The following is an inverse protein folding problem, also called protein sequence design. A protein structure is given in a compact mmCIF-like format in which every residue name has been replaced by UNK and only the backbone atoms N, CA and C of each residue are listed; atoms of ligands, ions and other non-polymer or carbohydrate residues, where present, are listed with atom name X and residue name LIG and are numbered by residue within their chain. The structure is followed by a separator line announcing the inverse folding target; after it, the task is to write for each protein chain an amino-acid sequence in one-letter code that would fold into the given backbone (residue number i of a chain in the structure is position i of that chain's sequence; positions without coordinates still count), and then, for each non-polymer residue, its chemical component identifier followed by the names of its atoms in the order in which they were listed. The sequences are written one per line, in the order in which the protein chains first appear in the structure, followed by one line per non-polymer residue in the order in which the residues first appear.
data_IF_428802493590
#
_entry.id   IF_428802493590
#
_cell.length_a   1.000
_cell.length_b   1.000
_cell.length_c   1.000
_cell.angle_alpha   90.00
_cell.angle_beta   90.00
_cell.angle_gamma   90.00
#
_symmetry.space_group_name_H-M   'P 1'
#
loop_
_entity.id
_entity.type
_entity.pdbx_description
1 polymer ?
#
# COMPACT_ATOMS: atom_id res chain seq x y z
N UNK A 1 -11.01 23.82 -14.79
CA UNK A 1 -9.27 23.76 -14.39
C UNK A 1 -8.82 21.70 -15.38
N UNK A 2 -8.21 22.27 -16.46
CA UNK A 2 -7.86 21.11 -16.80
C UNK A 2 -6.42 21.28 -17.04
N UNK A 3 -5.89 19.85 -15.87
CA UNK A 3 -4.59 19.36 -15.75
C UNK A 3 -3.86 18.90 -17.01
N UNK A 4 -2.96 19.71 -17.47
CA UNK A 4 -2.13 19.20 -18.65
C UNK A 4 -1.77 18.17 -18.18
N UNK A 5 -1.42 17.55 -17.01
CA UNK A 5 -0.56 16.24 -16.84
C UNK A 5 -1.25 15.25 -16.24
N UNK A 6 -2.37 15.30 -15.82
CA UNK A 6 -2.89 14.24 -15.55
C UNK A 6 -2.73 12.67 -16.17
N UNK A 7 -2.11 11.85 -15.34
CA UNK A 7 -1.47 10.40 -15.94
C UNK A 7 -2.73 9.61 -15.71
N UNK A 8 -3.79 10.08 -14.94
CA UNK A 8 -5.02 9.14 -15.17
C UNK A 8 -5.77 9.61 -16.01
N UNK A 9 -5.84 10.44 -16.76
CA UNK A 9 -7.14 10.48 -17.96
C UNK A 9 -6.16 10.88 -19.40
N UNK A 10 -4.99 11.17 -19.63
CA UNK A 10 -3.96 11.53 -20.80
C UNK A 10 -4.76 10.20 -21.52
N UNK A 11 -4.51 10.59 -22.91
CA UNK A 11 -4.67 9.91 -23.90
C UNK A 11 -3.62 8.87 -24.17
N UNK A 12 -3.90 7.71 -23.90
CA UNK A 12 -3.33 6.68 -23.73
C UNK A 12 -2.21 6.11 -24.67
N UNK A 13 -2.64 6.60 -26.12
CA UNK A 13 -1.33 6.71 -26.77
C UNK A 13 -0.13 7.45 -26.28
N UNK A 14 0.09 8.50 -25.60
CA UNK A 14 0.96 9.15 -25.07
C UNK A 14 1.78 8.61 -23.90
N UNK A 15 0.95 7.40 -22.95
CA UNK A 15 2.07 6.69 -22.71
C UNK A 15 2.79 5.36 -23.23
N UNK A 16 1.93 4.63 -24.34
CA UNK A 16 2.67 3.81 -24.92
C UNK A 16 4.33 4.34 -25.46
N UNK A 17 4.88 3.15 -25.87
CA UNK A 17 5.98 2.61 -26.08
C UNK A 17 5.97 2.36 -27.43
N UNK A 18 6.77 3.27 -28.89
CA UNK A 18 6.62 2.37 -29.87
C UNK A 18 7.48 1.20 -30.09
N UNK A 19 7.45 0.29 -31.18
CA UNK A 19 7.58 -1.03 -30.83
C UNK A 19 9.31 -0.96 -31.07
N UNK A 20 9.03 -0.45 -31.70
CA UNK A 20 10.77 -0.38 -32.48
C UNK A 20 11.61 0.17 -31.10
N UNK A 21 11.11 1.52 -30.44
CA UNK A 21 11.85 1.57 -29.31
C UNK A 21 12.03 0.31 -28.31
N UNK A 22 10.99 -0.37 -28.43
CA UNK A 22 11.17 -1.03 -27.01
C UNK A 22 11.90 -2.20 -27.65
N UNK A 23 12.05 -2.86 -28.81
CA UNK A 23 13.02 -3.62 -29.14
C UNK A 23 14.52 -3.66 -29.03
N UNK A 24 14.61 -2.17 -28.78
CA UNK A 24 16.12 -1.54 -28.73
C UNK A 24 16.44 -1.78 -27.29
N UNK A 25 15.39 -1.83 -26.20
CA UNK A 25 15.17 -1.42 -25.06
C UNK A 25 16.05 -2.62 -24.31
N UNK A 26 16.72 -2.99 -23.12
CA UNK A 26 17.21 -3.83 -22.00
C UNK A 26 15.62 -5.08 -22.01
N UNK A 27 16.17 -6.03 -22.38
CA UNK A 27 15.26 -7.25 -22.74
C UNK A 27 13.79 -7.26 -21.22
N UNK A 28 12.70 -6.93 -22.54
CA UNK A 28 11.61 -7.37 -21.60
C UNK A 28 11.39 -8.53 -20.85
N UNK A 29 11.22 -8.61 -19.66
CA UNK A 29 10.64 -10.34 -19.05
C UNK A 29 9.60 -10.96 -19.66
N UNK A 30 9.46 -10.63 -20.99
CA UNK A 30 8.13 -11.12 -21.74
C UNK A 30 8.47 -10.88 -23.17
N UNK A 31 8.49 -11.98 -23.70
CA UNK A 31 8.90 -12.43 -25.64
C UNK A 31 7.82 -11.06 -26.37
N UNK A 32 7.95 -10.60 -27.16
CA UNK A 32 7.77 -9.57 -28.37
C UNK A 32 6.24 -10.00 -28.74
N UNK A 33 6.42 -11.38 -28.90
CA UNK A 33 5.08 -11.99 -29.57
C UNK A 33 4.43 -12.41 -28.82
N UNK A 34 3.05 -11.47 -28.61
CA UNK A 34 2.10 -11.99 -27.81
C UNK A 34 1.44 -13.23 -27.64
N UNK A 35 1.33 -14.07 -28.72
CA UNK A 35 0.74 -15.45 -29.28
C UNK A 35 2.00 -16.11 -28.10
N UNK A 36 3.06 -15.75 -28.07
CA UNK A 36 4.33 -17.11 -27.57
C UNK A 36 4.40 -16.58 -26.15
N UNK A 37 3.99 -15.55 -25.36
CA UNK A 37 3.89 -15.47 -23.71
C UNK A 37 2.24 -15.91 -23.54
N UNK A 38 1.37 -15.85 -24.35
CA UNK A 38 -0.16 -16.74 -24.01
C UNK A 38 -0.02 -17.60 -23.48
N UNK A 39 0.76 -18.59 -24.90
CA UNK A 39 1.10 -19.82 -24.66
C UNK A 39 1.37 -20.26 -23.73
N UNK A 40 3.46 -19.87 -23.43
CA UNK A 40 3.96 -19.72 -21.88
C UNK A 40 2.62 -20.03 -21.02
N UNK A 41 1.70 -18.65 -20.73
CA UNK A 41 0.78 -18.22 -19.59
C UNK A 41 -0.27 -19.13 -19.07
N UNK A 42 -0.87 -19.43 -20.27
CA UNK A 42 -1.69 -20.79 -20.09
C UNK A 42 -1.36 -22.16 -20.10
N UNK A 43 0.08 -22.75 -20.49
CA UNK A 43 0.72 -23.39 -20.03
C UNK A 43 1.27 -23.79 -18.87
N UNK A 44 1.27 -22.68 -17.83
CA UNK A 44 2.16 -22.43 -16.71
C UNK A 44 0.60 -22.57 -15.62
N UNK A 45 -0.21 -22.27 -16.59
CA UNK A 45 -1.56 -21.60 -15.35
C UNK A 45 -2.41 -23.15 -15.40
N UNK A 46 -2.21 -23.84 -16.16
CA UNK A 46 -2.61 -25.53 -16.32
C UNK A 46 -1.52 -26.26 -15.84
N UNK A 47 -0.32 -26.21 -15.81
CA UNK A 47 0.14 -27.30 -14.74
C UNK A 47 0.24 -27.06 -13.43
N UNK A 48 -0.11 -25.74 -13.11
CA UNK A 48 0.14 -25.07 -11.77
C UNK A 48 -1.61 -25.49 -11.21
N UNK A 49 -2.51 -25.70 -11.64
CA UNK A 49 -3.97 -26.28 -11.57
C UNK A 49 -3.92 -27.63 -11.53
N UNK A 50 -3.08 -28.48 -12.36
CA UNK A 50 -2.91 -29.85 -12.00
C UNK A 50 -2.37 -30.10 -11.22
N UNK A 51 -1.05 -29.00 -10.28
CA UNK A 51 -0.47 -29.78 -9.29
C UNK A 51 -0.97 -29.37 -7.99
N UNK A 52 -2.23 -28.01 -7.85
CA UNK A 52 -2.95 -28.07 -7.36
C UNK A 52 -4.07 -29.10 -6.84
N UNK A 53 -4.69 -29.40 -8.10
CA UNK A 53 -5.67 -30.47 -7.90
C UNK A 53 -5.03 -31.41 -7.17
N UNK A 54 -3.51 -32.36 -7.55
CA UNK A 54 -3.17 -33.25 -6.67
C UNK A 54 -2.86 -32.92 -5.27
N UNK A 55 -2.09 -31.52 -4.90
CA UNK A 55 -2.25 -31.55 -4.02
C UNK A 55 -3.84 -31.07 -2.90
N UNK A 56 -4.67 -31.02 -3.19
CA UNK A 56 -6.21 -30.84 -2.95
C UNK A 56 -6.72 -31.94 -2.33
N UNK A 57 -6.16 -33.09 -3.39
CA UNK A 57 -7.08 -34.78 -3.40
C UNK A 57 -6.00 -35.16 -2.23
N UNK A 58 -4.87 -34.77 -2.22
CA UNK A 58 -3.89 -35.36 -1.01
C UNK A 58 -4.13 -34.75 0.47
N UNK A 59 -4.88 -34.03 0.44
CA UNK A 59 -4.79 -32.84 1.71
C UNK A 59 -3.46 -31.98 2.02
N UNK A 60 -3.00 -32.08 1.16
CA UNK A 60 -1.44 -31.13 1.07
C UNK A 60 -1.37 -29.99 0.56
N UNK A 61 -2.20 -29.13 0.49
CA UNK A 61 -2.11 -27.10 -0.27
C UNK A 61 -1.25 -27.24 1.03
N UNK A 62 -0.16 -26.75 0.79
CA UNK A 62 0.88 -25.43 1.61
C UNK A 62 -0.29 -24.17 2.05
N UNK A 63 -0.63 -24.17 3.51
CA UNK A 63 -0.59 -23.09 4.31
C UNK A 63 -2.89 -22.93 4.05
N UNK A 64 -3.14 -24.20 3.84
CA UNK A 64 -4.59 -23.94 3.64
C UNK A 64 -5.09 -25.53 2.78
N UNK A 65 -6.37 -25.75 2.78
CA UNK A 65 -7.46 -26.62 2.39
C UNK A 65 -7.91 -26.24 1.67
N UNK A 66 -8.52 -27.59 0.56
CA UNK A 66 -9.99 -27.05 -0.16
C UNK A 66 -11.28 -28.14 0.33
N UNK A 67 -12.38 -27.68 1.58
CA UNK A 67 -13.21 -28.75 2.10
C UNK A 67 -14.61 -28.13 1.45
N UNK A 68 -15.67 -29.06 0.36
CA UNK A 68 -17.03 -28.53 0.14
C UNK A 68 -16.70 -27.33 -0.84
N UNK A 69 -15.93 -27.23 -1.60
CA UNK A 69 -15.83 -26.14 -2.86
C UNK A 69 -15.16 -24.96 -2.02
N UNK A 70 -15.21 -25.06 -0.93
CA UNK A 70 -14.50 -23.47 -0.31
C UNK A 70 -12.63 -23.66 0.07
N UNK A 71 -11.71 -22.28 -0.38
CA UNK A 71 -11.08 -22.51 0.26
C UNK A 71 -10.85 -22.30 1.54
N UNK A 72 -10.08 -22.67 2.05
CA UNK A 72 -9.52 -22.26 3.84
C UNK A 72 -8.14 -21.65 3.55
N UNK A 73 -7.78 -20.87 4.14
CA UNK A 73 -6.43 -20.13 4.09
C UNK A 73 -6.11 -20.32 5.55
N UNK A 74 -4.82 -21.31 6.07
CA UNK A 74 -4.33 -21.36 7.36
C UNK A 74 -3.96 -19.68 8.03
N UNK A 75 -4.43 -18.93 8.77
CA UNK A 75 -4.04 -18.43 9.67
C UNK A 75 -2.23 -18.29 9.54
N UNK A 76 -1.86 -17.23 9.07
CA UNK A 76 -0.36 -17.02 9.20
C UNK A 76 0.27 -16.75 10.43
N UNK A 77 1.32 -17.38 11.27
CA UNK A 77 1.61 -17.60 12.27
C UNK A 77 2.50 -16.22 12.45
N UNK A 78 2.29 -15.52 13.09
CA UNK A 78 3.08 -13.94 13.63
C UNK A 78 4.64 -14.79 13.44
N UNK A 79 5.30 -14.12 12.92
CA UNK A 79 6.94 -14.21 12.24
C UNK A 79 7.75 -13.25 13.71
N UNK A 80 7.19 -12.53 13.91
CA UNK A 80 7.62 -11.33 15.06
C UNK A 80 8.75 -12.21 16.26
N UNK A 81 9.76 -11.76 16.45
CA UNK A 81 10.67 -12.10 16.81
C UNK A 81 10.87 -11.93 18.25
N UNK A 82 10.83 -12.63 19.25
CA UNK A 82 10.62 -11.97 20.93
C UNK A 82 11.13 -10.89 21.85
N UNK A 83 12.12 -10.79 20.97
CA UNK A 83 12.85 -9.23 21.28
C UNK A 83 12.49 -7.85 20.32
N UNK A 84 11.20 -8.40 20.06
CA UNK A 84 10.30 -6.87 18.72
C UNK A 84 10.26 -6.26 20.37
N UNK A 85 9.76 -6.71 21.12
CA UNK A 85 8.83 -5.98 21.96
C UNK A 85 9.77 -5.07 23.13
N UNK A 86 10.89 -5.81 23.26
CA UNK A 86 12.13 -5.57 24.39
C UNK A 86 12.98 -4.06 23.18
N UNK A 87 13.06 -4.52 22.01
CA UNK A 87 13.56 -3.10 20.97
C UNK A 87 12.61 -2.30 21.13
N UNK A 88 11.11 -2.44 20.30
CA UNK A 88 10.00 -1.28 20.56
C UNK A 88 10.21 -0.78 21.88
N UNK A 89 10.67 -1.18 22.98
CA UNK A 89 10.58 -0.34 24.30
C UNK A 89 11.98 0.28 25.07
N UNK A 90 12.49 -0.13 24.11
CA UNK A 90 14.45 0.51 23.99
C UNK A 90 14.23 1.89 23.20
N UNK A 91 13.53 1.38 21.62
CA UNK A 91 13.50 2.51 21.36
C UNK A 91 12.66 3.99 21.49
N UNK A 92 11.83 3.12 22.41
CA UNK A 92 10.42 4.50 23.23
C UNK A 92 11.81 5.09 24.18
N UNK A 93 12.39 4.55 25.04
CA UNK A 93 13.06 5.14 26.19
C UNK A 93 14.78 6.35 25.63
N UNK A 94 14.74 5.95 24.11
CA UNK A 94 15.57 7.07 23.47
C UNK A 94 15.38 7.92 23.05
N UNK A 95 13.74 7.69 22.47
CA UNK A 95 13.18 9.42 22.17
C UNK A 95 13.06 10.13 22.94
N UNK A 96 13.45 11.72 23.03
CA UNK A 96 14.00 12.90 23.52
C UNK A 96 11.76 12.87 24.07
N UNK A 97 12.38 13.22 25.73
CA UNK A 97 10.78 13.83 26.36
C UNK A 97 10.04 15.17 25.18
N UNK A 98 9.07 15.35 24.61
CA UNK A 98 8.52 16.69 24.41
C UNK A 98 7.23 16.52 24.85
N UNK A 99 7.21 17.94 25.36
CA UNK A 99 5.66 18.10 25.77
C UNK A 99 4.52 18.04 24.41
N UNK A 100 3.83 17.07 24.82
CA UNK A 100 3.15 17.25 23.94
C UNK A 100 2.37 18.50 22.95
N UNK A 101 2.10 19.49 23.90
CA UNK A 101 1.73 20.83 23.28
C UNK A 101 2.45 21.12 22.21
N UNK A 102 3.54 21.61 22.44
CA UNK A 102 5.33 21.99 21.90
C UNK A 102 4.88 21.12 20.36
N UNK A 103 4.57 19.54 20.30
CA UNK A 103 4.92 19.12 19.48
C UNK A 103 3.03 19.10 18.45
N UNK A 104 2.27 19.12 19.33
CA UNK A 104 1.59 19.91 18.56
C UNK A 104 0.62 20.77 17.72
N UNK A 105 1.85 22.22 18.24
CA UNK A 105 1.87 23.15 17.84
C UNK A 105 3.12 23.95 16.83
N UNK A 106 4.08 22.74 16.41
CA UNK A 106 5.05 22.49 15.53
C UNK A 106 4.33 21.48 14.18
N UNK A 107 3.38 20.78 14.69
CA UNK A 107 2.96 20.15 13.79
C UNK A 107 2.16 20.92 12.45
N UNK A 108 0.95 21.79 13.78
CA UNK A 108 0.53 22.99 13.73
C UNK A 108 0.46 23.82 12.34
N UNK A 109 2.11 24.09 12.90
CA UNK A 109 2.64 25.39 11.72
C UNK A 109 3.25 24.93 10.48
N UNK A 110 3.25 23.12 10.54
CA UNK A 110 4.15 22.50 9.41
C UNK A 110 2.32 22.09 8.71
N UNK A 111 1.74 21.97 8.88
CA UNK A 111 0.57 21.26 7.80
C UNK A 111 -0.61 21.86 8.05
N UNK A 112 -0.71 23.04 9.01
CA UNK A 112 -1.98 24.51 9.10
C UNK A 112 -3.50 23.14 9.58
N UNK A 113 -3.27 22.76 10.29
CA UNK A 113 -4.49 21.74 10.89
C UNK A 113 -5.56 23.16 11.61
N UNK A 114 -5.26 23.86 12.61
CA UNK A 114 -6.08 24.74 12.64
C UNK A 114 -6.73 25.89 11.59
N UNK A 115 -6.47 25.98 10.57
CA UNK A 115 -6.88 26.79 9.38
C UNK A 115 -7.86 25.60 9.02
N UNK A 116 -8.03 24.69 9.18
CA UNK A 116 -9.31 24.07 8.12
C UNK A 116 -10.46 23.98 9.34
N UNK A 117 -10.80 24.56 10.60
CA UNK A 117 -11.22 25.23 11.78
C UNK A 117 -11.56 26.46 11.16
N UNK A 118 -12.72 27.17 10.81
CA UNK A 118 -13.13 28.63 10.83
C UNK A 118 -14.78 28.65 11.20
N UNK A 119 -14.50 30.49 11.65
CA UNK A 119 -16.09 30.69 11.99
C UNK A 119 -17.12 30.32 11.21
N UNK A 120 -18.04 29.71 10.79
CA UNK A 120 -19.13 29.19 10.09
C UNK A 120 -19.07 29.93 8.71
N UNK A 121 -19.47 31.53 9.90
CA UNK A 121 -20.43 32.77 8.82
C UNK A 121 -19.44 33.70 8.34
N UNK A 122 -18.51 33.25 8.83
CA UNK A 122 -17.38 34.63 8.92
C UNK A 122 -16.00 33.56 7.89
N UNK A 123 -15.90 32.57 7.93
CA UNK A 123 -14.24 32.65 7.82
C UNK A 123 -13.44 32.40 8.62
N UNK A 124 -13.32 33.13 9.52
CA UNK A 124 -12.17 33.98 9.96
C UNK A 124 -11.71 32.69 11.01
N UNK A 125 -9.97 32.35 11.21
CA UNK A 125 -9.72 31.24 11.78
C UNK A 125 -10.05 31.10 13.44
N UNK A 126 -10.03 30.18 14.04
CA UNK A 126 -9.90 30.39 15.59
C UNK A 126 -8.52 31.01 16.24
N UNK A 127 -9.38 32.37 16.56
CA UNK A 127 -8.02 32.65 17.77
C UNK A 127 -7.17 32.06 18.85
N UNK A 128 -8.03 31.26 19.20
CA UNK A 128 -7.59 30.27 20.71
C UNK A 128 -6.90 29.08 19.69
N UNK A 129 -5.98 29.03 19.51
CA UNK A 129 -5.18 27.74 18.08
C UNK A 129 -4.33 26.47 19.85
N UNK A 130 -3.92 26.95 20.44
CA UNK A 130 -3.71 26.09 21.87
C UNK A 130 -5.01 25.46 22.07
N UNK A 131 -6.32 25.99 22.62
CA UNK A 131 -7.27 25.57 23.19
C UNK A 131 -7.88 24.71 21.72
N UNK A 132 -7.93 24.96 21.02
CA UNK A 132 -8.20 24.12 19.57
C UNK A 132 -7.27 22.69 19.61
N UNK A 133 -5.91 22.54 19.45
CA UNK A 133 -5.32 21.68 19.84
C UNK A 133 -4.85 20.83 20.60
N UNK A 134 -5.51 21.11 21.79
CA UNK A 134 -6.05 20.82 23.25
C UNK A 134 -6.96 19.43 23.67
N UNK A 135 -7.89 19.97 22.46
CA UNK A 135 -9.27 19.12 22.02
C UNK A 135 -8.65 17.06 21.38
N UNK A 136 -7.53 17.34 21.27
CA UNK A 136 -6.81 15.97 20.29
C UNK A 136 -6.12 15.38 21.61
N UNK A 137 -6.49 16.00 22.84
CA UNK A 137 -5.43 15.33 24.14
C UNK A 137 -6.84 14.55 24.84
N UNK A 138 -7.83 15.25 25.16
CA UNK A 138 -9.19 15.16 25.83
C UNK A 138 -9.54 13.77 25.34
#
# INVERSE_FOLDING_TARGET
IWLAHSRRYGDLKEALVPVEIARVTPRLAMPFEPETWLADRKARMADAAHRLARSAKAGAIPGGSIEDGTLKIDRLTAAVPEEADALVLDLYRRLPEVRVTDLLLEVDDEIGFTEAFTHLRTGVPCKDRIGLLNVLLS
#
